data_IF_835829148581
#
_entry.id   IF_835829148581
#
_cell.length_a   1.000
_cell.length_b   1.000
_cell.length_c   1.000
_cell.angle_alpha   90.00
_cell.angle_beta   90.00
_cell.angle_gamma   90.00
#
_symmetry.space_group_name_H-M   'P 1'
#
loop_
_entity.id
_entity.type
_entity.pdbx_description
1 polymer ?
#
# COMPACT_ATOMS: atom_id res chain seq x y z
N UNK A 1 -10.95 9.99 -1.20
CA UNK A 1 -12.49 10.71 -0.95
C UNK A 1 -13.44 9.47 -0.52
N UNK A 2 -13.51 8.28 -0.82
CA UNK A 2 -14.22 7.55 -0.75
C UNK A 2 -13.74 5.98 0.04
N UNK A 3 -14.04 6.51 1.62
CA UNK A 3 -13.18 5.41 2.27
C UNK A 3 -13.30 4.52 2.45
N UNK A 4 -13.01 3.67 1.34
CA UNK A 4 -13.19 2.13 1.15
C UNK A 4 -12.45 1.48 1.43
N UNK A 5 -11.75 1.26 2.64
CA UNK A 5 -11.23 0.27 3.06
C UNK A 5 -11.03 -1.40 2.81
N UNK A 6 -12.29 -1.91 2.37
CA UNK A 6 -12.82 -2.67 2.18
C UNK A 6 -12.13 -3.33 0.68
N UNK A 7 -11.63 -2.93 -0.06
CA UNK A 7 -11.35 -2.40 -1.25
C UNK A 7 -9.57 -2.84 -1.38
N UNK A 8 -9.35 -2.04 -0.12
CA UNK A 8 -7.83 -2.40 -0.22
C UNK A 8 -7.60 -4.12 0.26
N UNK A 9 -8.08 -4.54 1.05
CA UNK A 9 -8.27 -5.95 1.33
C UNK A 9 -8.29 -6.72 0.32
N UNK A 10 -9.16 -6.42 -0.75
CA UNK A 10 -8.76 -7.65 -2.15
C UNK A 10 -7.52 -6.66 -2.76
N UNK A 11 -7.39 -5.42 -3.01
CA UNK A 11 -6.02 -5.17 -3.81
C UNK A 11 -4.97 -5.91 -3.68
N UNK A 12 -4.58 -5.56 -2.19
CA UNK A 12 -3.66 -5.77 -1.54
C UNK A 12 -3.34 -7.29 -1.43
N UNK A 13 -4.17 -8.01 -1.02
CA UNK A 13 -4.13 -9.97 -1.14
C UNK A 13 -4.34 -10.36 -2.21
N UNK A 14 -5.21 -9.90 -3.45
CA UNK A 14 -4.60 -10.19 -4.82
C UNK A 14 -3.26 -9.99 -5.23
N UNK A 15 -2.90 -8.59 -5.31
CA UNK A 15 -1.74 -8.73 -5.42
C UNK A 15 -0.56 -9.39 -4.73
N UNK A 16 -0.58 -9.72 -3.74
CA UNK A 16 0.46 -10.23 -2.94
C UNK A 16 0.10 -11.82 -3.31
N UNK A 17 -0.44 -12.13 -3.30
CA UNK A 17 -1.09 -13.63 -4.21
C UNK A 17 -0.61 -13.89 -5.59
N UNK A 18 -0.66 -12.87 -5.96
CA UNK A 18 -0.11 -12.76 -7.75
C UNK A 18 1.28 -12.86 -7.54
N UNK A 19 2.38 -12.06 -6.53
CA UNK A 19 3.34 -11.84 -6.29
C UNK A 19 3.97 -13.25 -6.30
N UNK A 20 3.72 -14.07 -5.06
CA UNK A 20 3.92 -14.99 -4.34
C UNK A 20 3.58 -16.15 -5.67
N UNK A 21 2.37 -16.51 -6.20
CA UNK A 21 2.06 -17.81 -6.86
C UNK A 21 3.05 -17.27 -8.49
N UNK A 22 3.25 -16.09 -9.23
CA UNK A 22 4.14 -16.25 -10.06
C UNK A 22 5.78 -16.02 -10.15
N UNK A 23 6.12 -16.33 -8.91
CA UNK A 23 7.85 -16.19 -8.78
C UNK A 23 8.04 -16.94 -9.80
N UNK A 24 7.84 -17.70 -10.50
CA UNK A 24 8.91 -18.49 -11.44
C UNK A 24 8.80 -17.79 -12.58
N UNK A 25 7.72 -16.53 -12.80
CA UNK A 25 7.54 -15.74 -14.07
C UNK A 25 8.45 -14.56 -13.73
N UNK A 26 8.67 -14.13 -12.47
CA UNK A 26 9.07 -12.89 -11.59
C UNK A 26 10.50 -13.52 -11.69
N UNK A 27 11.11 -14.26 -12.43
CA UNK A 27 12.86 -14.60 -12.19
C UNK A 27 13.76 -13.68 -11.84
N UNK A 28 13.81 -12.31 -13.07
CA UNK A 28 14.27 -10.97 -12.77
C UNK A 28 14.06 -10.41 -11.97
N UNK A 29 14.87 -9.43 -10.58
CA UNK A 29 13.47 -8.67 -9.91
C UNK A 29 13.68 -6.98 -10.47
N UNK A 30 13.87 -6.52 -11.48
CA UNK A 30 12.99 -5.75 -12.57
C UNK A 30 11.86 -6.05 -12.78
N UNK A 31 11.42 -7.64 -12.71
CA UNK A 31 10.06 -7.62 -12.88
C UNK A 31 9.35 -7.33 -11.90
N UNK A 32 9.68 -7.37 -10.78
CA UNK A 32 9.11 -7.28 -9.17
C UNK A 32 9.02 -5.37 -9.51
N UNK A 33 10.01 -4.96 -9.84
CA UNK A 33 9.79 -3.04 -9.84
C UNK A 33 8.51 -2.66 -10.89
N UNK A 34 8.58 -3.23 -11.90
CA UNK A 34 7.16 -3.30 -13.04
C UNK A 34 6.01 -3.43 -12.18
N UNK A 35 5.86 -4.38 -11.64
CA UNK A 35 4.83 -4.63 -11.06
C UNK A 35 4.26 -4.00 -9.97
N UNK A 36 5.24 -3.27 -9.42
CA UNK A 36 5.41 -2.42 -8.10
C UNK A 36 4.92 -1.25 -8.79
N UNK A 37 6.02 -0.55 -9.80
CA UNK A 37 5.14 0.59 -10.36
C UNK A 37 4.29 0.63 -11.08
N UNK A 38 3.56 -0.75 -11.73
CA UNK A 38 1.92 -0.71 -12.26
C UNK A 38 1.19 -0.67 -10.78
N UNK A 39 0.69 -1.09 -10.28
CA UNK A 39 0.37 -1.40 -9.00
C UNK A 39 0.09 -0.30 -8.09
N UNK A 40 1.55 0.96 -7.99
CA UNK A 40 1.14 2.22 -7.89
C UNK A 40 0.60 3.05 -8.27
N UNK A 41 1.19 2.86 -9.86
CA UNK A 41 0.19 3.64 -10.88
C UNK A 41 -1.38 3.25 -10.98
N UNK A 42 -1.58 2.83 -10.90
CA UNK A 42 -3.29 2.18 -10.71
C UNK A 42 -3.70 2.98 -9.62
N UNK A 43 -2.84 2.99 -8.24
CA UNK A 43 -3.60 3.23 -7.19
C UNK A 43 -3.21 4.55 -6.84
N UNK A 44 -2.35 5.39 -7.80
CA UNK A 44 -2.15 6.97 -7.66
C UNK A 44 -3.01 7.82 -8.50
N UNK A 45 -3.02 6.81 -9.62
CA UNK A 45 -4.44 7.53 -10.54
C UNK A 45 -5.34 7.31 -10.20
N UNK A 46 -6.10 6.63 -9.45
CA UNK A 46 -7.47 6.47 -8.98
C UNK A 46 -7.87 7.63 -7.50
N UNK A 47 -6.50 7.36 -7.02
CA UNK A 47 -6.88 8.48 -5.96
C UNK A 47 -6.43 9.65 -6.06
N UNK A 48 -5.69 10.20 -6.34
CA UNK A 48 -5.19 11.61 -7.36
C UNK A 48 -5.45 12.49 -8.20
N UNK A 49 -6.83 12.15 -9.24
CA UNK A 49 -7.47 12.47 -9.84
C UNK A 49 -7.93 13.56 -9.41
N UNK A 50 -8.39 14.31 -8.19
CA UNK A 50 -8.67 15.52 -7.76
C UNK A 50 -7.85 16.17 -8.05
N UNK A 51 -6.25 16.38 -7.88
CA UNK A 51 -5.54 17.01 -8.22
C UNK A 51 -5.33 18.32 -9.07
N UNK A 52 -5.92 17.41 -10.13
CA UNK A 52 -6.28 18.02 -11.63
C UNK A 52 -7.21 19.33 -11.45
N UNK A 53 -8.06 19.14 -10.30
CA UNK A 53 -9.14 20.30 -10.34
C UNK A 53 -8.31 21.72 -9.95
N UNK A 54 -6.99 21.35 -9.45
CA UNK A 54 -6.62 23.28 -8.89
C UNK A 54 -5.86 23.40 -10.42
N UNK A 55 -5.99 22.58 -11.38
CA UNK A 55 -5.57 22.92 -13.12
C UNK A 55 -6.83 23.57 -13.40
N UNK A 56 -8.06 23.33 -13.35
CA UNK A 56 -9.40 23.67 -13.50
C UNK A 56 -9.41 25.78 -13.53
N UNK A 57 -9.17 26.13 -12.51
CA UNK A 57 -9.25 27.50 -12.15
C UNK A 57 -8.70 28.31 -13.27
N UNK A 58 -7.60 28.02 -13.96
CA UNK A 58 -7.03 28.66 -14.98
C UNK A 58 -7.25 28.62 -16.35
N UNK A 59 -7.73 28.84 -17.25
CA UNK A 59 -7.97 28.64 -18.65
C UNK A 59 -6.88 27.96 -19.09
N UNK A 60 -5.28 28.35 -18.71
CA UNK A 60 -3.80 28.17 -20.10
C UNK A 60 -3.75 26.87 -18.92
N UNK A 61 -3.84 26.71 -17.66
CA UNK A 61 -3.41 25.38 -17.03
C UNK A 61 -4.32 24.27 -17.81
N UNK A 62 -5.67 24.46 -17.87
CA UNK A 62 -6.52 23.07 -18.55
C UNK A 62 -5.49 22.19 -19.46
N UNK A 63 -4.76 22.74 -20.54
CA UNK A 63 -4.40 22.00 -21.35
C UNK A 63 -3.12 20.89 -20.21
N UNK A 64 -2.60 20.96 -19.35
CA UNK A 64 -2.16 20.11 -18.80
C UNK A 64 -2.18 19.14 -17.43
N UNK A 65 -3.46 18.94 -17.52
CA UNK A 65 -5.01 18.38 -17.20
C UNK A 65 -4.71 16.77 -17.24
N UNK A 66 -4.29 16.90 -18.79
CA UNK A 66 -3.96 14.97 -19.18
C UNK A 66 -2.58 14.72 -18.68
N UNK A 67 -1.52 15.69 -18.69
CA UNK A 67 0.02 15.56 -18.50
C UNK A 67 -0.23 15.01 -17.25
N UNK A 68 -1.04 16.26 -16.32
CA UNK A 68 -0.33 15.98 -14.63
C UNK A 68 -1.21 14.51 -14.30
N UNK A 69 -2.21 14.05 -14.73
CA UNK A 69 -3.22 12.71 -14.53
C UNK A 69 -2.30 11.41 -14.85
N UNK A 70 -0.89 11.76 -15.71
CA UNK A 70 -0.34 10.67 -16.08
C UNK A 70 1.25 11.10 -15.34
N UNK A 71 1.45 12.23 -15.77
CA UNK A 71 3.27 12.16 -14.64
C UNK A 71 3.25 11.94 -13.05
N UNK A 72 1.99 12.45 -12.62
CA UNK A 72 2.28 12.85 -11.41
C UNK A 72 2.24 11.42 -10.94
N UNK A 73 0.94 10.56 -10.96
CA UNK A 73 0.91 8.69 -10.35
C UNK A 73 2.36 7.96 -10.82
N UNK A 74 2.67 8.13 -12.33
CA UNK A 74 4.24 7.70 -13.19
C UNK A 74 5.52 8.24 -11.84
N UNK A 75 5.40 9.52 -11.66
CA UNK A 75 6.71 10.02 -10.43
C UNK A 75 6.26 8.89 -9.47
N UNK A 76 5.20 9.28 -8.59
CA UNK A 76 4.93 8.68 -7.63
C UNK A 76 5.02 6.88 -7.34
N UNK A 77 4.54 6.43 -8.45
CA UNK A 77 4.58 4.88 -8.55
C UNK A 77 6.06 4.12 -8.36
N UNK A 78 7.63 5.47 -8.57
CA UNK A 78 8.58 4.73 -8.74
C UNK A 78 8.91 4.34 -7.24
N UNK A 79 8.17 4.91 -6.34
CA UNK A 79 8.60 4.61 -4.61
C UNK A 79 8.15 2.76 -4.67
N UNK A 80 6.86 2.65 -4.81
CA UNK A 80 5.98 1.12 -5.11
C UNK A 80 7.08 0.14 -6.03
N UNK A 81 7.59 1.14 -6.79
CA UNK A 81 8.51 -0.19 -7.71
C UNK A 81 9.77 -0.46 -7.12
N UNK A 82 10.52 0.57 -6.56
CA UNK A 82 11.69 0.41 -5.84
C UNK A 82 11.30 -1.05 -4.63
N UNK A 83 9.93 -0.41 -3.60
CA UNK A 83 9.62 -1.40 -2.64
C UNK A 83 9.76 -2.76 -3.01
N UNK A 84 9.07 -3.01 -4.13
CA UNK A 84 9.03 -4.54 -4.44
C UNK A 84 10.16 -4.93 -5.36
N UNK A 85 10.90 -4.21 -5.62
CA UNK A 85 12.39 -4.27 -5.94
C UNK A 85 13.17 -5.07 -5.07
N UNK A 86 13.30 -4.16 -4.23
CA UNK A 86 13.94 -4.76 -2.97
C UNK A 86 12.76 -6.18 -2.08
N UNK A 87 11.13 -5.69 -2.14
CA UNK A 87 11.27 -7.27 -1.59
C UNK A 87 11.54 -8.42 -2.27
N UNK A 88 12.25 -8.35 -3.72
CA UNK A 88 12.22 -9.80 -4.80
C UNK A 88 13.64 -10.20 -3.68
N UNK A 89 14.09 -9.95 -3.59
CA UNK A 89 15.67 -10.22 -2.84
C UNK A 89 15.25 -11.32 -1.55
N UNK A 90 13.68 -11.18 -1.17
CA UNK A 90 13.44 -12.14 0.70
C UNK A 90 12.63 -13.09 -0.42
N UNK A 91 12.21 -13.18 -1.60
CA UNK A 91 11.06 -14.37 -2.20
C UNK A 91 11.45 -15.52 -1.55
N UNK A 92 12.25 -15.97 -1.47
CA UNK A 92 12.68 -17.52 -0.50
C UNK A 92 11.85 -17.80 0.87
N UNK A 93 11.02 -16.75 1.67
CA UNK A 93 10.75 -16.85 3.15
C UNK A 93 9.63 -16.99 3.27
N UNK A 94 9.03 -17.25 4.44
CA UNK A 94 7.96 -17.82 4.51
C UNK A 94 6.97 -16.84 3.95
N UNK A 95 6.14 -17.21 3.31
CA UNK A 95 4.45 -16.40 3.16
C UNK A 95 4.23 -15.19 4.52
N UNK A 96 4.61 -15.84 5.27
CA UNK A 96 3.90 -14.78 7.13
C UNK A 96 5.12 -13.55 6.99
N UNK A 97 6.44 -13.91 7.08
CA UNK A 97 7.48 -13.24 6.79
C UNK A 97 7.48 -12.39 5.82
N UNK A 98 6.91 -12.61 4.17
CA UNK A 98 6.73 -12.53 3.17
C UNK A 98 6.01 -11.84 3.46
N UNK A 99 5.24 -11.40 4.07
CA UNK A 99 3.85 -10.35 4.37
C UNK A 99 4.51 -8.94 5.20
N UNK A 100 4.77 -9.46 6.26
CA UNK A 100 5.54 -8.80 7.23
C UNK A 100 6.77 -7.50 6.43
N UNK A 101 7.65 -8.13 5.83
CA UNK A 101 8.57 -7.48 4.86
C UNK A 101 8.09 -6.45 3.87
N UNK A 102 7.07 -7.28 3.03
CA UNK A 102 6.38 -6.04 2.14
C UNK A 102 5.37 -4.93 2.78
N UNK A 103 4.99 -5.33 4.34
CA UNK A 103 4.32 -4.01 4.95
C UNK A 103 5.46 -3.43 5.15
N UNK A 104 6.39 -3.51 5.59
CA UNK A 104 7.70 -2.76 6.08
C UNK A 104 8.21 -1.89 4.91
N UNK A 105 8.50 -2.71 3.92
CA UNK A 105 9.43 -2.32 2.74
C UNK A 105 8.19 -0.94 2.34
N UNK A 106 6.54 -0.88 1.89
CA UNK A 106 5.72 -0.26 1.79
C UNK A 106 5.49 1.21 2.48
N UNK A 107 5.90 0.73 3.74
CA UNK A 107 5.60 1.81 4.60
C UNK A 107 6.87 2.52 5.03
N UNK A 108 8.18 2.17 4.76
CA UNK A 108 9.84 2.95 4.50
C UNK A 108 9.61 3.51 3.19
N UNK A 109 8.90 3.19 2.10
CA UNK A 109 9.18 3.67 0.98
C UNK A 109 7.66 4.82 1.00
N UNK A 110 6.88 5.07 1.77
CA UNK A 110 5.72 5.49 2.12
C UNK A 110 6.51 6.96 2.98
N UNK A 111 7.09 6.45 3.97
CA UNK A 111 7.86 7.70 4.46
C UNK A 111 9.01 8.43 4.22
N UNK A 112 9.79 8.03 3.19
CA UNK A 112 10.52 8.18 2.18
C UNK A 112 9.60 9.33 1.51
N UNK A 113 8.87 9.08 0.69
CA UNK A 113 7.90 9.81 -0.27
C UNK A 113 7.36 10.53 0.41
N UNK A 114 6.71 10.41 1.82
CA UNK A 114 6.62 11.84 2.41
C UNK A 114 7.03 13.05 3.26
N UNK A 115 8.87 12.48 2.76
CA UNK A 115 9.81 13.30 3.69
C UNK A 115 10.74 13.44 1.97
N UNK A 116 10.88 13.19 1.41
CA UNK A 116 11.73 13.41 -0.01
C UNK A 116 11.29 14.87 -1.21
N UNK A 117 12.07 15.30 -1.42
CA UNK A 117 11.32 16.70 -2.67
C UNK A 117 10.89 18.08 -1.29
N UNK A 118 9.84 18.14 -1.94
CA UNK A 118 8.69 18.86 -1.25
C UNK A 118 7.94 18.02 -0.26
N UNK A 119 8.17 16.81 0.01
CA UNK A 119 7.12 15.62 0.67
C UNK A 119 5.90 15.63 0.28
N UNK A 120 5.42 14.18 -0.44
CA UNK A 120 4.07 13.94 -0.70
C UNK A 120 3.10 12.71 0.07
N UNK A 121 2.53 13.96 1.41
CA UNK A 121 2.24 12.53 2.62
C UNK A 121 0.91 12.33 2.42
N UNK A 122 0.32 12.68 1.46
CA UNK A 122 -0.91 12.76 1.17
C UNK A 122 -1.14 10.93 0.83
N UNK A 123 -2.53 10.44 0.79
CA UNK A 123 -2.72 9.12 0.40
C UNK A 123 -2.44 8.20 1.02
N UNK A 124 -1.82 8.19 1.77
CA UNK A 124 -1.70 6.92 3.18
C UNK A 124 -2.87 6.03 3.41
N UNK A 125 -2.67 4.39 3.33
CA UNK A 125 -3.55 3.51 3.19
C UNK A 125 -4.44 3.56 4.77
N UNK A 126 -3.74 4.09 5.64
CA UNK A 126 -3.82 4.23 6.89
C UNK A 126 -5.38 5.35 7.12
N UNK A 127 -5.42 6.08 6.19
CA UNK A 127 -6.24 7.17 6.07
C UNK A 127 -8.05 6.45 5.20
N UNK A 128 -7.79 5.40 4.53
CA UNK A 128 -9.15 4.65 4.42
C UNK A 128 -9.94 4.13 5.56
N UNK A 129 -9.33 3.71 6.89
CA UNK A 129 -10.33 4.02 8.20
C UNK A 129 -10.28 5.57 8.33
N UNK A 130 -10.28 6.85 7.84
CA UNK A 130 -10.57 8.03 8.19
C UNK A 130 -12.08 8.39 8.77
N UNK A 131 -13.39 7.34 8.75
CA UNK A 131 -14.40 7.41 8.93
C UNK A 131 -14.27 6.97 10.50
N UNK A 132 -13.52 6.46 10.59
CA UNK A 132 -13.50 5.78 12.38
C UNK A 132 -12.48 6.48 13.25
N UNK A 133 -13.22 7.61 14.09
CA UNK A 133 -12.55 8.55 14.77
C UNK A 133 -11.59 7.93 16.01
N UNK A 134 -12.46 6.46 16.20
CA UNK A 134 -11.49 5.70 17.42
C UNK A 134 -10.43 5.32 16.73
N UNK A 135 -10.36 4.75 15.66
CA UNK A 135 -9.13 4.13 14.63
C UNK A 135 -8.29 4.99 14.39
N UNK A 136 -8.55 6.18 14.09
CA UNK A 136 -7.70 7.10 13.75
C UNK A 136 -7.37 7.71 14.86
N UNK A 137 -7.55 7.95 16.59
CA UNK A 137 -6.43 8.85 17.32
C UNK A 137 -5.84 7.42 17.86
N UNK A 138 -5.50 6.74 17.79
CA UNK A 138 -4.33 5.95 17.46
C UNK A 138 -3.05 6.48 16.93
N UNK A 139 -3.40 7.30 15.51
CA UNK A 139 -1.97 8.03 15.59
C UNK A 139 -1.27 8.74 16.18
N UNK A 140 -1.92 9.36 17.18
CA UNK A 140 -1.71 10.48 18.21
C UNK A 140 -0.37 9.77 19.23
N UNK A 141 -0.75 8.15 19.53
CA UNK A 141 -0.04 7.01 19.92
C UNK A 141 1.31 6.39 19.34
N UNK A 142 1.19 5.78 18.27
CA UNK A 142 2.43 5.03 17.27
C UNK A 142 2.40 5.86 16.27
N UNK A 143 2.26 6.99 15.87
CA UNK A 143 2.47 8.06 14.36
C UNK A 143 1.98 7.37 13.57
N UNK A 144 1.73 8.43 12.49
CA UNK A 144 1.14 7.84 10.78
C UNK A 144 1.60 7.11 10.64
N UNK A 145 2.94 6.90 10.51
CA UNK A 145 3.56 5.86 9.08
C UNK A 145 3.41 4.32 9.96
N UNK A 146 3.63 3.94 11.18
CA UNK A 146 3.65 2.68 12.13
C UNK A 146 2.37 2.41 12.10
N UNK A 147 1.33 3.01 11.72
CA UNK A 147 0.07 2.51 11.87
C UNK A 147 -0.50 2.54 10.68
N UNK A 148 0.03 2.91 9.60
CA UNK A 148 -0.16 2.81 8.19
C UNK A 148 0.99 1.44 7.62
N UNK A 149 1.86 1.16 8.70
CA UNK A 149 2.45 -0.52 8.31
C UNK A 149 1.46 -1.74 8.78
N UNK A 150 0.94 -1.19 10.37
CA UNK A 150 -0.26 -2.56 10.56
C UNK A 150 -1.50 -2.37 9.80
N UNK A 151 -1.41 -1.09 8.96
CA UNK A 151 -3.01 -1.06 7.94
C UNK A 151 -2.30 -2.23 7.09
N UNK A 152 -1.53 -2.14 6.17
CA UNK A 152 -1.08 -2.52 4.90
C UNK A 152 -0.67 -4.46 5.61
N UNK A 153 -0.45 -4.63 6.71
CA UNK A 153 0.06 -6.02 7.70
C UNK A 153 -2.02 -6.59 7.31
N UNK A 154 -2.58 -5.72 8.09
CA UNK A 154 -4.55 -5.78 8.09
C UNK A 154 -4.77 -6.06 6.69
N UNK A 155 -3.99 -5.58 5.53
CA UNK A 155 -5.02 -5.68 4.47
C UNK A 155 -4.71 -6.97 3.59
N UNK A 156 -3.07 -7.43 4.10
CA UNK A 156 -2.60 -8.63 3.78
C UNK A 156 -2.73 -10.28 4.57
N UNK A 157 -4.03 -10.00 5.34
CA UNK A 157 -4.60 -11.20 6.09
C UNK A 157 -5.30 -12.16 5.49
N UNK A 158 -5.96 -11.98 4.42
CA UNK A 158 -6.99 -12.72 3.26
C UNK A 158 -5.82 -13.35 2.90
N UNK A 159 -4.90 -12.88 1.81
CA UNK A 159 -3.64 -13.33 1.57
C UNK A 159 -2.94 -14.48 2.27
N UNK A 160 -2.60 -14.25 3.16
CA UNK A 160 -2.23 -15.43 4.26
C UNK A 160 -3.14 -16.23 4.54
N UNK A 161 -4.41 -16.02 4.52
CA UNK A 161 -4.96 -17.11 5.02
C UNK A 161 -5.25 -17.74 3.34
N UNK A 162 -5.76 -17.49 2.64
CA UNK A 162 -5.35 -18.56 1.69
C UNK A 162 -3.82 -19.15 0.93
N UNK A 163 -2.87 -18.19 1.83
CA UNK A 163 -2.28 -19.20 0.62
C UNK A 163 -1.10 -19.98 2.42
N UNK A 164 -1.92 -19.98 3.07
CA UNK A 164 -1.25 -20.92 4.19
C UNK A 164 -0.96 -22.22 3.88
N UNK A 165 -0.13 -22.52 5.00
CA UNK A 165 0.78 -24.54 4.73
C UNK A 165 0.83 -24.64 6.14
N UNK A 166 1.01 -23.90 6.88
CA UNK A 166 1.41 -23.69 8.19
C UNK A 166 0.63 -23.72 9.71
N UNK A 167 0.30 -24.18 10.53
CA UNK A 167 -0.23 -23.60 12.08
C UNK A 167 0.12 -22.65 12.52
N UNK A 168 1.25 -21.57 12.33
CA UNK A 168 2.23 -20.68 12.88
C UNK A 168 0.93 -19.55 11.29
N UNK A 169 1.28 -19.64 10.83
CA UNK A 169 0.54 -18.83 9.64
C UNK A 169 -1.38 -18.69 9.83
N UNK A 170 -1.81 -19.45 10.48
CA UNK A 170 -3.11 -19.20 11.24
C UNK A 170 -3.62 -17.93 12.67
N UNK A 171 -2.35 -18.66 13.53
CA UNK A 171 -1.87 -18.17 14.78
C UNK A 171 -1.78 -16.48 14.22
N UNK A 172 -0.60 -16.13 13.29
CA UNK A 172 -0.53 -15.33 12.62
C UNK A 172 -1.81 -14.20 12.30
N UNK A 173 -2.35 -14.38 11.46
CA UNK A 173 -3.94 -14.20 10.95
C UNK A 173 -4.45 -13.86 12.16
N UNK A 174 -5.13 -14.81 13.14
CA UNK A 174 -5.78 -14.90 14.33
C UNK A 174 -5.31 -13.77 15.11
N UNK A 175 -3.76 -13.27 15.41
CA UNK A 175 -3.32 -12.06 16.33
C UNK A 175 -3.67 -10.97 15.84
N UNK A 176 -3.74 -10.71 14.08
CA UNK A 176 -4.28 -9.54 13.31
C UNK A 176 -5.21 -8.95 13.05
N UNK A 177 -6.32 -10.50 13.76
CA UNK A 177 -7.82 -10.18 13.33
C UNK A 177 -7.84 -9.83 15.25
N UNK A 178 -7.62 -10.22 16.07
CA UNK A 178 -7.28 -9.39 17.77
C UNK A 178 -6.94 -8.08 17.94
N UNK A 179 -5.91 -7.96 16.75
CA UNK A 179 -5.55 -6.69 17.12
C UNK A 179 -6.49 -5.65 16.39
N UNK A 180 -6.63 -5.83 15.14
CA UNK A 180 -8.43 -5.04 14.46
C UNK A 180 -9.27 -4.64 15.06
N UNK A 181 -9.84 -6.36 15.79
CA UNK A 181 -10.97 -5.99 16.31
C UNK A 181 -10.60 -4.87 17.33
N UNK A 182 -9.58 -5.08 18.09
CA UNK A 182 -9.30 -3.74 19.47
C UNK A 182 -8.89 -2.66 19.14
N UNK A 183 -8.65 -2.32 17.76
CA UNK A 183 -8.19 -0.72 17.70
C UNK A 183 -10.17 -0.33 17.12
N UNK A 184 -10.90 -1.73 16.96
CA UNK A 184 -12.32 -1.03 16.55
C UNK A 184 -13.25 -0.80 17.30
N UNK A 185 -12.98 -1.26 18.71
CA UNK A 185 -13.84 -1.06 19.75
C UNK A 185 -13.31 -0.07 20.55
N UNK A 186 -12.36 -0.23 20.87
CA UNK A 186 -11.61 1.15 21.35
C UNK A 186 -10.67 2.64 20.68
#
# INVERSE_FOLDING_TARGET
PYNYFIINFFTFSLFFIFLINKNNLLRKNFNYFKYGWLFGFGYFFASLYWITIALTFDEHLKILIPIALILIPSFLAIFYGCALYIFSFFKKNKNTSLALIFSVLFGIFEFIRGNILSGFPWNLFVFSFSNNLEFIQILSIIGTYSLNIICISFFLIPAIFILRKTKSEIFFCVIFILIGIFFLIF
#
